data_IF_939023292282
#
_entry.id   IF_939023292282
#
_cell.length_a   1.000
_cell.length_b   1.000
_cell.length_c   1.000
_cell.angle_alpha   90.00
_cell.angle_beta   90.00
_cell.angle_gamma   90.00
#
_symmetry.space_group_name_H-M   'P 1'
#
loop_
_entity.id
_entity.type
_entity.pdbx_description
1 polymer ?
#
# COMPACT_ATOMS: atom_id res chain seq x y z
N UNK A 1 -29.78 21.63 33.93
CA UNK A 1 -28.32 20.91 33.39
C UNK A 1 -28.67 19.53 32.95
N UNK A 2 -29.14 19.37 31.50
CA UNK A 2 -28.48 17.96 31.18
C UNK A 2 -27.74 17.57 30.85
N UNK A 3 -26.67 16.46 31.19
CA UNK A 3 -25.62 16.02 31.04
C UNK A 3 -25.99 14.67 30.31
N UNK A 4 -24.99 14.56 29.03
CA UNK A 4 -25.70 13.63 27.80
C UNK A 4 -24.63 12.45 27.88
N UNK A 5 -25.84 11.36 28.30
CA UNK A 5 -25.36 9.86 27.86
C UNK A 5 -24.98 8.94 26.96
N UNK A 6 -24.31 8.43 26.03
CA UNK A 6 -23.37 7.71 25.06
C UNK A 6 -24.77 6.77 24.30
N UNK A 7 -25.85 7.23 24.48
CA UNK A 7 -26.88 5.69 24.48
C UNK A 7 -28.25 5.84 23.62
N UNK A 8 -27.88 6.99 22.95
CA UNK A 8 -28.79 7.85 22.06
C UNK A 8 -27.96 7.98 20.71
N UNK A 9 -27.26 7.47 20.17
CA UNK A 9 -26.97 6.97 18.60
C UNK A 9 -26.86 5.87 17.96
N UNK A 10 -28.10 6.00 17.46
CA UNK A 10 -28.40 4.68 16.41
C UNK A 10 -29.55 3.69 17.17
N UNK A 11 -30.72 3.85 16.92
CA UNK A 11 -31.65 3.10 16.45
C UNK A 11 -31.86 3.66 15.01
N UNK A 12 -32.05 2.44 14.39
CA UNK A 12 -31.98 2.06 13.04
C UNK A 12 -33.59 1.63 12.89
N UNK A 13 -34.64 2.07 13.44
CA UNK A 13 -36.03 1.57 13.28
C UNK A 13 -36.97 2.14 12.52
N UNK A 14 -36.18 3.41 11.70
CA UNK A 14 -36.43 3.46 10.77
C UNK A 14 -36.48 3.86 9.00
N UNK A 15 -36.79 3.51 8.27
CA UNK A 15 -36.65 3.30 6.64
C UNK A 15 -36.10 4.56 6.18
N UNK A 16 -35.47 4.71 4.99
CA UNK A 16 -35.05 6.33 4.41
C UNK A 16 -36.26 6.98 3.92
N UNK A 17 -36.44 8.14 5.44
CA UNK A 17 -37.39 9.01 5.13
C UNK A 17 -37.08 10.05 4.12
N UNK A 18 -35.65 10.37 3.80
CA UNK A 18 -35.64 11.58 2.95
C UNK A 18 -34.31 11.55 2.49
N UNK A 19 -34.44 11.39 1.07
CA UNK A 19 -32.30 11.99 0.05
C UNK A 19 -32.88 13.06 -0.08
N UNK A 20 -31.33 13.71 0.88
CA UNK A 20 -30.88 15.15 0.49
C UNK A 20 -29.93 15.25 -0.81
N UNK A 21 -30.59 15.81 -1.72
CA UNK A 21 -29.49 15.78 -2.80
C UNK A 21 -28.38 17.15 -2.43
N UNK A 22 -26.80 16.47 -1.61
CA UNK A 22 -26.21 18.03 -1.45
C UNK A 22 -26.15 19.18 -2.11
N UNK A 23 -26.06 19.77 -2.54
CA UNK A 23 -26.11 21.01 -3.36
C UNK A 23 -24.31 20.81 -3.70
N UNK A 24 -23.74 21.44 -5.19
CA UNK A 24 -22.68 21.64 -5.57
C UNK A 24 -21.64 22.45 -4.72
N UNK A 25 -22.21 23.02 -3.87
CA UNK A 25 -21.61 24.11 -2.81
C UNK A 25 -21.17 23.54 -1.89
N UNK A 26 -21.78 22.54 -1.17
CA UNK A 26 -21.82 21.92 -0.06
C UNK A 26 -21.07 20.63 0.20
N UNK A 27 -20.55 19.91 -0.95
CA UNK A 27 -19.73 19.22 -1.24
C UNK A 27 -18.25 19.30 -1.06
N UNK A 28 -17.60 20.67 -1.17
CA UNK A 28 -16.49 21.34 -0.78
C UNK A 28 -15.49 21.13 0.53
N UNK A 29 -17.03 21.22 1.78
CA UNK A 29 -16.60 20.97 3.17
C UNK A 29 -16.55 19.16 3.31
N UNK A 30 -16.82 18.49 2.62
CA UNK A 30 -16.72 17.21 3.02
C UNK A 30 -15.76 16.20 1.61
N UNK A 31 -15.19 16.62 1.58
CA UNK A 31 -13.86 16.07 0.98
C UNK A 31 -13.38 14.60 1.44
N UNK A 32 -13.64 13.54 1.05
CA UNK A 32 -13.16 12.63 1.35
C UNK A 32 -11.99 12.86 2.08
N UNK A 33 -11.87 11.70 3.12
CA UNK A 33 -10.53 12.05 3.63
C UNK A 33 -9.53 11.61 2.39
N UNK A 34 -8.35 12.55 2.33
CA UNK A 34 -7.36 12.29 1.35
C UNK A 34 -6.89 10.65 1.40
N UNK A 35 -6.60 10.25 0.46
CA UNK A 35 -6.42 9.11 0.77
C UNK A 35 -5.03 8.77 1.08
N UNK A 36 -4.81 8.77 2.23
CA UNK A 36 -4.11 8.69 3.04
C UNK A 36 -3.08 7.70 2.72
N UNK A 37 -1.93 7.57 2.07
CA UNK A 37 -0.53 6.66 1.97
C UNK A 37 -0.66 5.42 2.69
N UNK A 38 -1.58 4.93 3.78
CA UNK A 38 -1.74 4.05 4.79
C UNK A 38 -0.80 2.76 4.31
N UNK A 39 0.14 2.15 4.77
CA UNK A 39 0.94 1.42 4.97
C UNK A 39 0.15 0.18 4.79
N UNK A 40 0.50 -0.83 3.54
CA UNK A 40 -0.55 -1.92 3.68
C UNK A 40 -0.18 -2.59 4.98
N UNK A 41 -1.44 -3.09 5.09
CA UNK A 41 -1.71 -3.87 6.91
C UNK A 41 -0.77 -4.88 6.37
N UNK A 42 0.18 -5.53 7.19
CA UNK A 42 1.07 -6.65 7.13
C UNK A 42 0.27 -8.24 7.33
N UNK A 43 -0.92 -7.82 8.36
CA UNK A 43 -1.87 -8.68 8.68
C UNK A 43 -2.78 -9.07 7.30
N UNK A 44 -3.02 -10.16 7.29
CA UNK A 44 -4.51 -10.66 6.48
C UNK A 44 -5.15 -10.20 6.89
N UNK A 45 -6.66 -9.57 5.60
CA UNK A 45 -7.52 -9.15 6.55
C UNK A 45 -8.38 -10.34 7.11
N UNK A 46 -8.09 -10.19 8.08
CA UNK A 46 -9.04 -11.33 9.22
C UNK A 46 -10.07 -10.76 9.94
N UNK A 47 -11.28 -11.47 10.28
CA UNK A 47 -12.44 -10.87 11.11
C UNK A 47 -11.19 -10.80 12.13
N UNK A 48 -11.43 -10.09 13.70
CA UNK A 48 -10.89 -10.26 14.74
C UNK A 48 -11.43 -11.26 15.95
N UNK A 49 -12.40 -11.74 15.40
CA UNK A 49 -13.20 -12.43 15.93
C UNK A 49 -12.70 -14.16 15.63
N UNK A 50 -12.00 -14.25 14.47
CA UNK A 50 -11.38 -15.36 14.07
C UNK A 50 -10.10 -15.51 14.62
N UNK A 51 -9.52 -14.36 14.89
CA UNK A 51 -8.12 -14.56 15.56
C UNK A 51 -7.97 -14.95 16.95
N UNK A 52 -9.19 -14.82 17.56
CA UNK A 52 -9.44 -14.70 19.41
C UNK A 52 -10.19 -16.20 19.07
N UNK A 53 -10.75 -16.66 18.00
CA UNK A 53 -11.24 -18.17 18.71
C UNK A 53 -10.60 -19.38 17.82
N UNK A 54 -9.62 -19.30 16.62
CA UNK A 54 -8.79 -20.29 15.53
C UNK A 54 -8.03 -20.46 16.90
N UNK A 55 -7.32 -21.99 16.81
CA UNK A 55 -6.22 -22.55 17.52
C UNK A 55 -4.77 -22.67 16.43
N UNK A 56 -3.96 -22.21 17.08
CA UNK A 56 -2.69 -22.10 16.08
C UNK A 56 -2.90 -23.71 15.23
N UNK A 57 -3.09 -23.23 13.61
CA UNK A 57 -3.15 -24.91 12.81
C UNK A 57 -2.14 -24.82 12.30
N UNK A 58 -1.96 -25.69 10.98
CA UNK A 58 -0.80 -26.03 10.57
C UNK A 58 -1.39 -24.84 9.21
N UNK A 59 -2.15 -24.23 8.89
CA UNK A 59 -2.09 -22.99 7.71
C UNK A 59 -1.45 -21.76 8.13
N UNK A 60 -1.49 -21.85 9.68
CA UNK A 60 -0.79 -20.48 10.34
C UNK A 60 0.00 -20.27 10.37
N UNK A 61 1.04 -22.17 10.94
CA UNK A 61 2.16 -22.33 10.49
C UNK A 61 2.84 -21.99 9.12
N UNK A 62 2.54 -22.37 8.18
CA UNK A 62 3.22 -22.31 6.76
C UNK A 62 3.00 -20.77 6.78
N UNK A 63 2.25 -20.12 6.88
CA UNK A 63 1.35 -18.69 6.34
C UNK A 63 2.87 -18.06 7.06
N UNK A 64 3.36 -18.24 8.55
CA UNK A 64 4.69 -17.65 9.38
C UNK A 64 5.45 -18.16 8.79
N UNK A 65 5.77 -19.31 8.06
CA UNK A 65 7.10 -19.97 7.71
C UNK A 65 7.21 -19.47 6.17
N UNK A 66 6.43 -19.01 5.39
CA UNK A 66 6.16 -18.63 4.30
C UNK A 66 6.86 -16.83 3.67
N UNK A 67 6.33 -16.53 4.99
CA UNK A 67 6.24 -14.85 5.30
C UNK A 67 7.59 -14.56 4.70
N UNK A 68 7.70 -13.30 3.88
CA UNK A 68 9.04 -12.61 3.69
C UNK A 68 9.70 -11.90 4.54
N UNK A 69 10.81 -12.01 5.06
CA UNK A 69 11.33 -10.72 6.01
C UNK A 69 11.15 -9.51 5.44
N UNK A 70 10.33 -8.31 5.31
CA UNK A 70 10.28 -7.45 5.35
C UNK A 70 11.19 -6.32 6.15
N UNK A 71 12.20 -6.00 6.29
CA UNK A 71 12.93 -5.00 6.79
C UNK A 71 12.50 -3.53 6.74
N UNK A 72 12.03 -2.67 5.69
CA UNK A 72 11.60 -1.63 5.68
C UNK A 72 10.01 -1.82 4.57
N UNK A 73 9.32 -1.47 5.88
CA UNK A 73 7.97 -1.48 6.06
C UNK A 73 7.14 -0.50 4.66
N UNK A 74 8.39 0.76 4.60
CA UNK A 74 8.21 1.66 3.54
C UNK A 74 7.99 0.98 2.24
N UNK A 75 8.95 -0.04 1.79
CA UNK A 75 8.77 -0.58 0.22
C UNK A 75 7.62 -1.13 -0.06
N UNK A 76 6.99 -1.33 0.87
CA UNK A 76 5.30 -2.27 0.41
C UNK A 76 4.32 -1.29 -0.41
N UNK A 77 4.84 0.19 -0.42
CA UNK A 77 3.75 1.64 -0.78
C UNK A 77 4.94 1.54 -2.05
N UNK A 78 3.76 1.59 -3.65
CA UNK A 78 4.05 1.44 -4.89
C UNK A 78 4.79 2.85 -4.92
N UNK A 79 5.15 3.61 -4.47
CA UNK A 79 5.67 5.07 -4.31
C UNK A 79 7.22 4.70 -3.85
N UNK A 80 6.67 4.85 -2.69
CA UNK A 80 8.33 4.16 -1.78
C UNK A 80 9.32 3.35 -2.20
N UNK A 81 8.44 2.49 -3.13
CA UNK A 81 9.23 1.23 -3.32
C UNK A 81 9.83 1.84 -4.83
N UNK A 82 9.24 2.88 -5.80
CA UNK A 82 10.08 3.40 -6.90
C UNK A 82 11.00 3.84 -6.41
N UNK A 83 10.57 4.77 -5.46
CA UNK A 83 12.04 5.88 -5.14
C UNK A 83 13.25 4.75 -4.92
N UNK A 84 13.26 4.08 -3.78
CA UNK A 84 14.03 3.20 -3.24
C UNK A 84 14.85 2.39 -4.60
N UNK A 85 14.29 1.91 -5.24
CA UNK A 85 14.53 1.16 -6.41
C UNK A 85 15.52 2.29 -7.60
N UNK A 86 15.12 3.56 -7.78
CA UNK A 86 15.58 4.60 -8.76
C UNK A 86 16.91 5.07 -7.74
N UNK A 87 16.78 4.94 -6.17
CA UNK A 87 18.22 5.32 -5.41
C UNK A 87 19.22 4.14 -5.35
N UNK A 88 18.48 3.24 -5.39
CA UNK A 88 19.45 1.63 -5.59
C UNK A 88 20.31 1.87 -6.79
N UNK A 89 19.53 1.82 -8.17
CA UNK A 89 20.13 2.18 -8.87
C UNK A 89 21.02 3.39 -9.56
N UNK A 90 21.04 4.23 -8.86
CA UNK A 90 21.95 5.40 -8.72
C UNK A 90 22.90 5.09 -8.06
N UNK A 91 23.04 4.38 -7.03
CA UNK A 91 24.02 3.97 -5.60
C UNK A 91 24.79 2.84 -6.51
N UNK A 92 24.21 1.78 -7.07
CA UNK A 92 25.70 0.95 -7.83
C UNK A 92 25.83 1.18 -9.07
N UNK A 93 25.41 2.68 -9.98
CA UNK A 93 26.06 2.65 -10.55
C UNK A 93 27.17 3.47 -10.45
N UNK A 94 26.83 3.95 -9.45
CA UNK A 94 28.26 5.06 -9.05
C UNK A 94 29.34 4.47 -8.44
N UNK A 95 28.80 3.09 -8.05
CA UNK A 95 29.91 2.44 -7.34
C UNK A 95 30.49 1.19 -8.43
N UNK A 96 29.95 0.80 -9.87
CA UNK A 96 30.71 0.66 -10.82
C UNK A 96 31.65 1.32 -11.41
N UNK A 97 30.87 2.65 -11.83
CA UNK A 97 31.64 3.47 -12.04
C UNK A 97 33.15 3.83 -11.14
N UNK A 98 33.01 3.43 -10.16
CA UNK A 98 34.92 3.30 -8.96
C UNK A 98 35.53 2.75 -9.41
N UNK A 99 35.10 1.74 -10.26
CA UNK A 99 36.19 0.42 -10.59
C UNK A 99 36.61 -0.61 -9.52
N UNK A 100 36.06 -0.82 -9.14
CA UNK A 100 36.32 -1.56 -7.92
C UNK A 100 36.54 -3.42 -8.61
N UNK A 101 36.92 -4.25 -7.82
CA UNK A 101 37.45 -5.62 -8.13
C UNK A 101 35.85 -6.18 -9.05
N UNK A 102 34.67 -5.88 -8.45
CA UNK A 102 33.67 -6.88 -8.25
C UNK A 102 32.43 -5.38 -9.44
N UNK A 103 33.27 -4.86 -10.31
CA UNK A 103 32.72 -3.97 -11.35
C UNK A 103 32.16 -4.63 -12.47
N UNK A 104 32.35 -6.17 -12.57
CA UNK A 104 31.53 -6.41 -13.51
C UNK A 104 30.26 -7.41 -13.24
N UNK A 105 30.34 -7.40 -11.86
CA UNK A 105 29.04 -7.71 -11.14
C UNK A 105 28.08 -6.69 -11.19
N UNK A 106 28.43 -5.94 -10.45
CA UNK A 106 28.07 -4.34 -10.06
C UNK A 106 27.66 -3.84 -11.62
N UNK A 107 28.06 -3.65 -12.76
CA UNK A 107 28.11 -3.81 -14.36
C UNK A 107 26.27 -4.43 -14.33
N UNK A 108 26.59 -5.93 -14.08
CA UNK A 108 25.85 -6.74 -14.39
C UNK A 108 23.85 -6.43 -13.41
N UNK A 109 24.19 -6.21 -12.17
CA UNK A 109 23.49 -5.75 -11.60
C UNK A 109 23.03 -4.50 -12.02
N UNK A 110 23.26 -3.50 -12.54
CA UNK A 110 23.02 -2.08 -13.03
C UNK A 110 22.25 -2.24 -14.07
N UNK A 111 22.64 -3.12 -15.26
CA UNK A 111 22.02 -3.79 -16.32
C UNK A 111 20.75 -4.43 -15.83
N UNK A 112 20.38 -5.46 -15.29
CA UNK A 112 19.55 -6.07 -14.75
C UNK A 112 18.20 -4.79 -13.93
N UNK A 113 18.60 -4.16 -13.06
CA UNK A 113 17.63 -3.10 -12.36
C UNK A 113 17.33 -1.87 -13.57
N UNK A 114 18.01 -1.66 -14.39
CA UNK A 114 17.54 -0.72 -15.58
C UNK A 114 16.37 -1.71 -15.74
N UNK A 115 16.52 -2.88 -16.82
CA UNK A 115 15.76 -3.48 -17.50
C UNK A 115 14.06 -3.24 -16.52
N UNK A 116 14.34 -4.20 -15.18
CA UNK A 116 13.14 -3.98 -14.40
C UNK A 116 13.34 -2.46 -14.37
N UNK A 117 13.30 -1.64 -14.37
CA UNK A 117 12.98 -0.37 -13.86
C UNK A 117 11.38 0.27 -15.21
N UNK A 118 12.25 -0.37 -16.34
CA UNK A 118 11.68 0.06 -18.27
C UNK A 118 10.73 -0.85 -17.85
N UNK A 119 10.53 -1.84 -17.37
CA UNK A 119 9.10 -3.02 -17.72
C UNK A 119 8.30 -2.25 -16.02
N UNK A 120 8.52 -2.00 -15.53
CA UNK A 120 7.75 -1.06 -14.55
C UNK A 120 6.99 0.24 -15.20
N UNK A 121 7.64 1.22 -15.15
CA UNK A 121 7.34 2.05 -16.41
C UNK A 121 6.22 2.03 -17.37
N UNK A 122 6.81 0.63 -18.27
CA UNK A 122 5.71 0.29 -19.24
C UNK A 122 4.32 -0.04 -18.33
N UNK A 123 4.30 -0.92 -17.40
CA UNK A 123 3.26 -1.14 -16.54
C UNK A 123 2.51 -0.37 -16.31
N UNK A 124 3.08 0.99 -16.13
CA UNK A 124 2.74 1.91 -15.40
C UNK A 124 1.83 2.73 -16.50
N UNK A 125 2.19 2.75 -17.54
CA UNK A 125 2.17 3.67 -18.96
C UNK A 125 0.51 2.74 -19.04
N UNK A 126 0.48 1.17 -19.32
CA UNK A 126 -0.30 0.40 -19.56
C UNK A 126 -1.87 0.74 -18.59
N UNK A 127 -1.33 0.76 -17.59
CA UNK A 127 -2.53 0.84 -16.39
C UNK A 127 -2.73 2.16 -16.59
N UNK A 128 -2.47 3.54 -16.96
CA UNK A 128 -3.25 4.80 -17.11
C UNK A 128 -3.72 4.35 -18.56
N UNK A 129 -3.33 3.81 -19.67
CA UNK A 129 -4.15 3.64 -20.40
C UNK A 129 -5.54 3.30 -20.24
N UNK A 130 -5.49 1.75 -19.69
CA UNK A 130 -6.75 1.45 -19.30
C UNK A 130 -7.63 2.18 -18.60
N UNK A 131 -7.12 3.29 -17.60
CA UNK A 131 -7.94 4.46 -16.70
C UNK A 131 -8.37 5.09 -17.46
N UNK A 132 -7.55 5.39 -18.71
CA UNK A 132 -8.44 6.85 -19.60
C UNK A 132 -9.38 6.39 -20.73
N UNK A 133 -9.93 4.84 -20.69
CA UNK A 133 -10.61 4.31 -21.67
C UNK A 133 -11.69 3.87 -20.74
#
# INVERSE_FOLDING_TARGET
>A
MPDIGPNRLMSFDHGIDTIVYASKGEQAAQALPERRNLTPSDDPVRAQLTQLLEKPNIGSFLEEALRPEIGNRDLLMPSQFAEALREALKALAGLAESGGGDSRVLNRAVRLLKEETNLRDLVAMYRSALYQG
#
